data_IF_793903791361
#
_entry.id   IF_793903791361
#
_cell.length_a   1.000
_cell.length_b   1.000
_cell.length_c   1.000
_cell.angle_alpha   90.00
_cell.angle_beta   90.00
_cell.angle_gamma   90.00
#
_symmetry.space_group_name_H-M   'P 1'
#
loop_
_entity.id
_entity.type
_entity.pdbx_description
1 polymer ?
#
# COMPACT_ATOMS: atom_id res chain seq x y z
N UNK A 1 35.65 -14.71 -13.03
CA UNK A 1 35.47 -13.12 -14.02
C UNK A 1 33.94 -12.94 -13.07
N UNK A 2 32.96 -13.25 -13.46
CA UNK A 2 31.68 -13.49 -12.81
C UNK A 2 31.43 -12.96 -11.75
N UNK A 3 32.28 -13.22 -10.41
CA UNK A 3 32.42 -12.97 -9.06
C UNK A 3 33.05 -11.27 -8.86
N UNK A 4 33.36 -11.16 -9.63
CA UNK A 4 34.40 -9.93 -9.39
C UNK A 4 33.36 -8.58 -10.33
N UNK A 5 32.34 -9.52 -11.60
CA UNK A 5 30.98 -8.39 -12.11
C UNK A 5 29.95 -8.23 -11.16
N UNK A 6 29.80 -9.25 -10.55
CA UNK A 6 28.81 -8.62 -9.21
C UNK A 6 29.10 -8.54 -7.82
N UNK A 7 30.14 -8.19 -7.69
CA UNK A 7 30.68 -7.10 -6.95
C UNK A 7 31.14 -6.34 -7.33
N UNK A 8 31.62 -5.41 -8.53
CA UNK A 8 31.71 -4.79 -9.14
C UNK A 8 29.95 -3.76 -9.56
N UNK A 9 29.09 -4.89 -9.52
CA UNK A 9 27.27 -4.53 -9.87
C UNK A 9 26.99 -3.78 -8.69
N UNK A 10 27.36 -4.95 -7.44
CA UNK A 10 26.60 -4.80 -6.38
C UNK A 10 27.47 -3.33 -5.54
N UNK A 11 28.58 -3.12 -5.72
CA UNK A 11 28.85 -1.85 -5.01
C UNK A 11 28.64 -0.51 -5.93
N UNK A 12 28.52 -0.89 -7.33
CA UNK A 12 27.98 0.66 -8.24
C UNK A 12 26.51 0.87 -7.69
N UNK A 13 25.65 -0.34 -7.45
CA UNK A 13 24.37 -0.33 -7.37
C UNK A 13 24.57 0.21 -5.74
N UNK A 14 24.72 -0.26 -4.69
CA UNK A 14 24.74 0.45 -3.52
C UNK A 14 25.27 2.23 -3.46
N UNK A 15 26.75 2.17 -4.53
CA UNK A 15 27.24 4.02 -4.19
C UNK A 15 26.60 4.71 -5.03
N UNK A 16 26.06 4.33 -6.28
CA UNK A 16 25.38 5.05 -7.28
C UNK A 16 23.72 5.67 -8.09
N UNK A 17 23.32 4.27 -7.51
CA UNK A 17 21.63 4.28 -7.61
C UNK A 17 21.00 4.50 -6.44
N UNK A 18 20.08 5.70 -6.08
CA UNK A 18 19.59 6.10 -5.40
C UNK A 18 18.47 4.59 -4.58
N UNK A 19 17.61 5.11 -3.62
CA UNK A 19 17.03 3.79 -2.81
C UNK A 19 15.94 3.28 -4.02
N UNK A 20 15.51 4.06 -4.84
CA UNK A 20 14.56 3.78 -5.76
C UNK A 20 14.80 3.35 -6.78
N UNK A 21 16.67 3.39 -7.15
CA UNK A 21 16.83 3.20 -8.66
C UNK A 21 16.80 1.62 -8.11
N UNK A 22 17.82 1.48 -6.58
CA UNK A 22 17.79 -0.06 -6.14
C UNK A 22 16.94 -0.85 -5.77
N UNK A 23 15.56 -0.37 -5.30
CA UNK A 23 14.19 -1.13 -5.09
C UNK A 23 13.74 -1.83 -6.95
N UNK A 24 14.09 -1.03 -7.91
CA UNK A 24 13.95 -1.40 -9.28
C UNK A 24 14.76 -2.25 -9.69
N UNK A 25 16.14 -2.35 -9.40
CA UNK A 25 17.00 -3.05 -10.21
C UNK A 25 17.63 -4.74 -9.47
N UNK A 26 16.45 -4.67 -8.96
CA UNK A 26 16.74 -6.53 -8.10
C UNK A 26 17.93 -6.79 -7.40
N UNK A 27 18.64 -5.84 -7.18
CA UNK A 27 20.40 -5.84 -6.47
C UNK A 27 19.58 -6.12 -4.85
N UNK A 28 18.65 -6.27 -4.07
CA UNK A 28 18.35 -6.77 -2.85
C UNK A 28 17.23 -6.94 -2.43
N UNK A 29 16.92 -8.55 -2.30
CA UNK A 29 15.44 -8.78 -1.86
C UNK A 29 14.70 -7.38 -0.58
N UNK A 30 13.53 -7.85 -1.75
CA UNK A 30 12.42 -6.63 -1.43
C UNK A 30 11.31 -6.63 -1.15
N UNK A 31 11.32 -7.28 -0.12
CA UNK A 31 9.59 -8.01 0.14
C UNK A 31 9.03 -6.90 0.99
N UNK A 32 10.00 -6.33 1.71
CA UNK A 32 9.16 -5.49 2.95
C UNK A 32 7.90 -4.29 2.01
N UNK A 33 8.17 -3.22 1.66
CA UNK A 33 7.44 -1.77 1.14
C UNK A 33 6.25 -2.30 0.06
N UNK A 34 6.09 -3.07 -0.35
CA UNK A 34 5.78 -3.98 -1.50
C UNK A 34 4.36 -4.83 -0.61
N UNK A 35 4.91 -5.65 0.36
CA UNK A 35 4.28 -6.46 0.95
C UNK A 35 3.09 -5.95 1.99
N UNK A 36 3.48 -4.75 2.71
CA UNK A 36 2.96 -4.10 3.14
C UNK A 36 1.41 -2.99 2.35
N UNK A 37 2.40 -2.38 0.94
CA UNK A 37 1.26 -1.87 0.60
C UNK A 37 0.09 -3.43 -0.41
N UNK A 38 0.54 -3.98 -0.47
CA UNK A 38 -0.46 -5.26 -0.83
C UNK A 38 -1.09 -5.73 -0.12
N UNK A 39 -0.75 -6.17 1.38
CA UNK A 39 -1.81 -6.35 2.65
C UNK A 39 -2.62 -5.29 3.00
N UNK A 40 -2.35 -4.08 3.03
CA UNK A 40 -2.90 -2.97 3.02
C UNK A 40 -3.75 -2.75 2.11
N UNK A 41 -4.27 -3.19 0.87
CA UNK A 41 -4.65 -3.00 0.15
C UNK A 41 -6.18 -4.27 0.13
N UNK A 42 -5.13 -5.71 0.07
CA UNK A 42 -6.52 -6.54 -0.01
C UNK A 42 -6.78 -6.80 1.48
N UNK A 43 -6.67 -6.29 2.83
CA UNK A 43 -7.38 -5.83 3.74
C UNK A 43 -8.74 -5.08 3.21
N UNK A 44 -8.00 -3.69 2.57
CA UNK A 44 -9.66 -3.45 1.91
C UNK A 44 -10.58 -4.04 1.43
N UNK A 45 -9.94 -4.27 0.49
CA UNK A 45 -10.78 -5.02 -0.69
C UNK A 45 -11.62 -6.50 0.21
N UNK A 46 -10.92 -7.09 0.77
CA UNK A 46 -11.56 -8.24 1.58
C UNK A 46 -12.77 -7.57 2.54
N UNK A 47 -12.68 -6.45 3.14
CA UNK A 47 -13.76 -5.50 4.24
C UNK A 47 -14.42 -6.01 3.20
N UNK A 48 -14.36 -5.12 1.88
CA UNK A 48 -15.49 -4.32 0.86
C UNK A 48 -16.43 -5.72 0.73
N UNK A 49 -15.44 -6.69 -0.33
CA UNK A 49 -16.51 -7.57 -0.91
C UNK A 49 -17.01 -8.74 0.71
N UNK A 50 -16.74 -8.64 1.46
CA UNK A 50 -17.28 -9.15 2.47
C UNK A 50 -18.68 -8.53 3.84
N UNK A 51 -18.07 -7.16 3.60
CA UNK A 51 -19.78 -6.15 4.19
C UNK A 51 -20.35 -6.63 2.90
N UNK A 52 -20.21 -6.18 1.57
CA UNK A 52 -21.20 -6.21 0.77
C UNK A 52 -21.63 -7.60 0.30
N UNK A 53 -21.23 -8.69 0.70
CA UNK A 53 -21.55 -10.07 0.66
C UNK A 53 -22.46 -10.27 1.70
N UNK A 54 -22.28 -10.17 3.00
CA UNK A 54 -22.94 -10.12 4.65
C UNK A 54 -24.06 -9.24 4.76
N UNK A 55 -23.64 -8.01 4.80
CA UNK A 55 -24.62 -7.23 4.67
C UNK A 55 -24.54 -5.67 3.58
N UNK A 56 -25.21 -6.20 2.70
CA UNK A 56 -25.71 -5.68 1.92
C UNK A 56 -26.45 -4.35 1.56
N UNK A 57 -27.27 -4.37 2.76
CA UNK A 57 -28.32 -3.46 2.95
C UNK A 57 -27.20 -1.80 3.42
N UNK A 58 -26.10 -2.03 3.98
CA UNK A 58 -24.85 -1.30 4.64
C UNK A 58 -24.35 -0.83 3.58
N UNK A 59 -24.78 0.33 2.95
CA UNK A 59 -24.31 1.14 1.55
C UNK A 59 -23.51 2.13 2.38
N UNK A 60 -24.02 2.29 3.95
CA UNK A 60 -23.05 3.14 3.93
C UNK A 60 -21.91 3.10 4.92
N UNK A 61 -21.59 1.87 4.66
CA UNK A 61 -20.54 1.53 5.09
C UNK A 61 -19.32 0.82 4.28
N UNK A 62 -19.95 0.69 3.06
CA UNK A 62 -19.24 0.49 1.50
C UNK A 62 -18.71 1.87 1.41
N UNK A 63 -19.85 3.05 0.89
CA UNK A 63 -19.29 4.03 0.97
C UNK A 63 -18.05 5.24 1.70
N UNK A 64 -17.96 4.43 2.88
CA UNK A 64 -16.81 4.96 3.74
C UNK A 64 -15.47 4.15 3.37
N UNK A 65 -15.38 3.05 3.16
CA UNK A 65 -14.49 1.93 2.79
C UNK A 65 -13.85 2.44 1.32
N UNK A 66 -14.69 2.93 0.49
CA UNK A 66 -14.73 3.38 -1.16
C UNK A 66 -14.11 4.89 -0.61
N UNK A 67 -14.15 5.73 0.03
CA UNK A 67 -13.43 7.11 0.08
C UNK A 67 -12.17 6.87 0.94
N UNK A 68 -11.98 5.80 1.45
CA UNK A 68 -10.12 5.61 1.91
C UNK A 68 -9.59 5.06 0.79
N UNK A 69 -10.01 4.07 0.13
CA UNK A 69 -9.39 3.66 -1.54
C UNK A 69 -9.02 5.40 -1.82
N UNK A 70 -10.14 5.79 -1.81
CA UNK A 70 -10.13 7.39 -2.81
C UNK A 70 -8.75 7.75 -2.15
N UNK A 71 -9.06 8.11 -1.38
CA UNK A 71 -8.01 8.75 -0.38
C UNK A 71 -6.61 8.70 -0.50
N UNK A 72 -6.37 7.04 -0.45
CA UNK A 72 -4.91 6.43 -0.94
C UNK A 72 -4.70 6.85 -2.03
N UNK A 73 -5.23 6.36 -2.77
CA UNK A 73 -5.19 6.91 -4.31
C UNK A 73 -4.43 8.33 -4.81
N UNK A 74 -5.59 9.42 -4.19
CA UNK A 74 -5.05 10.36 -4.36
C UNK A 74 -3.83 10.97 -3.98
N UNK A 75 -3.00 10.36 -2.69
CA UNK A 75 -1.46 10.33 -3.23
C UNK A 75 -0.69 10.03 -3.99
N UNK A 76 -0.78 9.13 -4.74
CA UNK A 76 -0.26 8.37 -5.94
C UNK A 76 -0.83 8.81 -7.15
N UNK A 77 -1.33 9.87 -7.35
CA UNK A 77 -1.70 10.35 -8.89
C UNK A 77 -3.39 9.30 -9.34
N UNK A 78 -4.39 9.16 -8.30
CA UNK A 78 -5.40 8.19 -8.71
C UNK A 78 -5.16 6.36 -8.58
N UNK A 79 -3.64 6.44 -8.40
CA UNK A 79 -3.33 4.66 -8.36
C UNK A 79 -3.11 4.44 -7.42
N UNK A 80 -3.62 2.83 -6.94
CA UNK A 80 -3.14 1.96 -5.60
C UNK A 80 -1.42 2.37 -5.71
N UNK A 81 -0.72 2.34 -4.13
CA UNK A 81 0.28 2.15 -4.28
C UNK A 81 0.83 0.96 -4.82
N UNK A 82 0.54 -0.36 -4.65
CA UNK A 82 0.74 -1.50 -5.27
C UNK A 82 1.10 -1.13 -6.32
N UNK A 83 -0.32 -1.18 -7.38
CA UNK A 83 -0.46 -1.01 -8.84
C UNK A 83 0.99 0.01 -9.02
N UNK A 84 0.85 0.74 -8.00
CA UNK A 84 1.90 1.76 -8.85
C UNK A 84 3.56 1.21 -9.14
N UNK A 85 3.96 0.60 -7.95
CA UNK A 85 4.63 -0.37 -7.96
C UNK A 85 4.90 -0.94 -9.22
N UNK A 86 3.97 -2.13 -9.33
CA UNK A 86 3.95 -2.90 -10.63
C UNK A 86 4.04 -2.34 -11.90
N UNK A 87 3.83 -1.06 -12.08
CA UNK A 87 3.91 -0.31 -13.35
C UNK A 87 5.97 -0.10 -13.65
N UNK A 88 6.31 0.61 -12.30
CA UNK A 88 7.60 0.88 -12.54
C UNK A 88 8.42 -0.39 -12.26
N UNK A 89 8.11 -1.55 -12.02
CA UNK A 89 9.04 -2.44 -11.95
C UNK A 89 9.03 -3.40 -13.54
N UNK A 90 7.62 -3.23 -13.98
CA UNK A 90 7.55 -3.88 -15.51
C UNK A 90 7.99 -2.90 -16.42
N UNK A 91 8.13 -1.33 -16.20
CA UNK A 91 9.34 -0.32 -17.10
C UNK A 91 10.50 -0.45 -16.87
N UNK A 92 10.94 -0.63 -15.46
CA UNK A 92 12.36 -1.04 -15.49
C UNK A 92 12.87 -2.47 -16.23
N UNK A 93 12.09 -3.29 -15.76
CA UNK A 93 12.00 -4.72 -16.55
C UNK A 93 12.04 -4.37 -17.79
N UNK A 94 11.36 -3.40 -18.89
CA UNK A 94 11.57 -3.11 -20.42
C UNK A 94 12.44 -1.80 -20.46
N UNK A 95 13.50 -1.88 -19.31
CA UNK A 95 14.27 -0.50 -19.67
C UNK A 95 13.95 0.88 -20.24
N UNK A 96 12.46 1.11 -20.27
CA UNK A 96 12.14 2.36 -20.23
C UNK A 96 12.59 3.22 -18.59
N UNK A 97 13.27 4.33 -19.05
CA UNK A 97 13.45 5.11 -18.08
C UNK A 97 12.41 5.91 -17.37
N UNK A 98 12.56 5.99 -16.14
CA UNK A 98 11.52 6.93 -15.43
C UNK A 98 11.97 8.23 -15.28
N UNK A 99 10.97 8.99 -15.65
CA UNK A 99 11.55 10.81 -15.32
C UNK A 99 11.63 10.87 -13.88
N UNK A 100 12.54 12.23 -13.54
CA UNK A 100 13.17 12.42 -12.50
C UNK A 100 11.80 12.58 -11.24
N UNK A 101 10.11 13.24 -11.66
CA UNK A 101 8.99 13.01 -11.15
C UNK A 101 8.65 11.77 -10.43
N UNK A 102 8.83 10.77 -11.24
CA UNK A 102 8.35 9.19 -11.16
C UNK A 102 9.85 8.75 -10.17
N UNK A 103 10.65 8.76 -10.17
CA UNK A 103 11.97 8.39 -9.39
C UNK A 103 11.54 9.05 -7.86
N UNK A 104 11.44 10.37 -7.97
CA UNK A 104 10.66 10.89 -6.48
C UNK A 104 9.56 10.36 -5.67
N UNK A 105 8.51 10.33 -6.60
CA UNK A 105 7.39 9.51 -6.52
C UNK A 105 7.66 8.20 -5.65
N UNK A 106 8.03 7.17 -6.33
CA UNK A 106 8.89 6.02 -5.95
C UNK A 106 9.69 5.95 -5.08
N UNK A 107 10.64 6.92 -4.41
CA UNK A 107 11.23 7.27 -3.42
C UNK A 107 10.44 7.55 -1.83
N UNK A 108 9.38 8.03 -2.14
CA UNK A 108 8.62 8.93 -1.51
C UNK A 108 7.55 7.28 -0.91
N UNK A 109 7.11 7.09 -1.54
CA UNK A 109 6.35 5.51 -1.59
C UNK A 109 7.01 4.62 -0.81
N UNK A 110 8.63 4.21 -1.39
CA UNK A 110 9.63 3.84 -0.84
C UNK A 110 9.41 3.87 1.01
N UNK A 111 10.43 5.31 1.17
CA UNK A 111 10.08 5.64 2.48
C UNK A 111 9.10 5.84 3.33
N UNK A 112 7.62 5.95 2.88
CA UNK A 112 6.91 5.85 3.89
C UNK A 112 6.49 4.13 4.13
N UNK A 113 6.74 3.70 3.25
CA UNK A 113 5.89 1.88 3.09
C UNK A 113 7.04 0.75 3.69
N UNK A 114 8.30 0.89 3.59
CA UNK A 114 9.07 0.68 4.66
C UNK A 114 8.74 0.53 6.43
N UNK A 115 8.47 1.76 6.38
CA UNK A 115 8.14 1.51 8.13
C UNK A 115 6.89 0.52 8.64
N UNK A 116 6.73 -0.44 8.60
CA UNK A 116 5.48 -0.69 8.78
C UNK A 116 5.18 -0.73 9.99
N UNK A 117 5.69 -1.01 11.53
CA UNK A 117 4.97 0.23 12.05
C UNK A 117 4.50 1.41 12.35
N UNK A 118 4.81 2.34 11.15
CA UNK A 118 4.36 3.61 11.27
C UNK A 118 2.56 2.97 10.02
N UNK A 119 2.81 1.91 9.49
CA UNK A 119 1.68 1.89 8.34
C UNK A 119 1.03 0.59 9.42
N UNK A 120 0.89 -0.23 9.92
CA UNK A 120 0.16 -0.33 10.72
C UNK A 120 -0.83 0.58 11.94
N UNK A 121 -0.03 1.43 12.60
CA UNK A 121 -0.50 2.78 12.89
C UNK A 121 -1.41 3.38 12.01
N UNK A 122 -1.23 4.00 11.07
CA UNK A 122 -2.00 4.50 10.49
C UNK A 122 -3.33 3.86 10.27
N UNK A 123 -3.03 2.62 9.90
CA UNK A 123 -4.23 2.06 9.15
C UNK A 123 -4.25 0.86 10.27
N UNK A 124 -4.28 1.50 11.44
CA UNK A 124 -5.25 0.14 12.40
C UNK A 124 -6.34 -0.33 12.61
N UNK A 125 -7.26 0.58 11.87
CA UNK A 125 -9.04 -0.10 11.93
C UNK A 125 -8.33 -1.36 10.45
N UNK A 126 -7.82 -1.56 10.40
CA UNK A 126 -7.55 -2.46 9.05
C UNK A 126 -7.17 -4.19 9.98
N UNK A 127 -6.71 -4.10 10.94
CA UNK A 127 -6.25 -4.80 11.97
C UNK A 127 -5.25 -5.74 10.84
N UNK A 128 -3.95 -4.09 10.57
CA UNK A 128 -2.92 -5.51 9.87
C UNK A 128 -2.16 -6.40 10.45
N UNK A 129 -2.14 -6.39 11.78
CA UNK A 129 -1.25 -6.56 13.00
C UNK A 129 -2.02 -8.42 12.76
N UNK A 130 -3.13 -9.06 11.97
CA UNK A 130 -3.85 -10.41 12.44
C UNK A 130 -2.99 -10.96 10.57
N UNK A 131 -3.72 -12.15 11.01
CA UNK A 131 -3.35 -13.09 9.73
C UNK A 131 -4.27 -13.90 9.35
N UNK A 132 -5.19 -14.34 8.62
CA UNK A 132 -5.68 -15.04 8.41
C UNK A 132 -5.68 -16.17 9.45
N UNK A 133 -7.45 -16.92 9.65
CA UNK A 133 -8.49 -16.29 9.95
C UNK A 133 -8.42 -15.26 10.64
N UNK A 134 -7.78 -14.83 11.92
CA UNK A 134 -8.18 -13.77 12.78
C UNK A 134 -8.68 -12.44 12.42
N UNK A 135 -8.12 -11.92 10.88
CA UNK A 135 -8.39 -10.67 10.66
C UNK A 135 -10.13 -10.50 10.25
N UNK A 136 -10.66 -11.84 10.00
CA UNK A 136 -12.17 -11.58 9.75
C UNK A 136 -12.67 -11.49 11.16
N UNK A 137 -12.05 -10.93 12.31
CA UNK A 137 -13.13 -10.23 13.25
C UNK A 137 -13.34 -9.03 13.19
N UNK A 138 -12.93 -8.08 12.02
CA UNK A 138 -13.23 -7.17 11.73
C UNK A 138 -14.22 -6.41 10.87
N UNK A 139 -15.35 -8.28 10.70
CA UNK A 139 -16.39 -8.01 9.70
C UNK A 139 -16.80 -9.38 9.54
N UNK A 140 -16.80 -10.13 10.61
CA UNK A 140 -17.90 -11.28 11.40
C UNK A 140 -19.05 -11.15 11.44
N UNK A 141 -18.88 -9.79 12.36
CA UNK A 141 -20.26 -9.43 12.42
C UNK A 141 -20.89 -8.16 11.68
N UNK A 142 -21.94 -7.44 11.97
CA UNK A 142 -22.55 -6.21 11.72
C UNK A 142 -21.94 -5.33 12.04
N UNK A 143 -22.19 -5.56 13.67
CA UNK A 143 -21.58 -4.87 14.98
C UNK A 143 -19.79 -4.33 14.48
N UNK A 144 -19.07 -5.27 14.44
CA UNK A 144 -17.58 -5.35 13.39
C UNK A 144 -17.72 -4.34 12.72
N UNK A 145 -18.43 -4.81 11.45
CA UNK A 145 -17.98 -4.05 10.68
C UNK A 145 -18.62 -2.66 10.29
N UNK A 146 -19.08 -2.05 11.46
CA UNK A 146 -19.70 -0.86 11.76
C UNK A 146 -18.88 -0.22 12.29
N UNK A 147 -18.56 -0.81 13.37
CA UNK A 147 -17.26 -0.58 14.45
C UNK A 147 -15.75 -0.15 13.41
N UNK A 148 -15.56 -0.88 12.52
CA UNK A 148 -14.46 -1.13 11.51
C UNK A 148 -14.25 0.78 10.48
N UNK A 149 -15.60 0.56 9.87
CA UNK A 149 -16.10 1.91 9.23
C UNK A 149 -16.27 2.95 9.84
N UNK A 150 -16.75 3.05 11.16
CA UNK A 150 -16.19 4.39 11.98
C UNK A 150 -15.17 4.52 11.97
N UNK A 151 -14.04 3.63 12.26
CA UNK A 151 -12.42 3.98 12.82
C UNK A 151 -11.96 4.55 11.06
N UNK A 152 -12.60 3.84 9.88
CA UNK A 152 -12.21 4.61 8.90
C UNK A 152 -12.43 5.86 8.61
N UNK A 153 -13.79 6.11 8.75
CA UNK A 153 -14.34 7.39 8.88
C UNK A 153 -13.76 8.62 9.54
N UNK A 154 -12.95 8.35 10.96
CA UNK A 154 -12.45 9.09 11.77
C UNK A 154 -11.14 9.10 11.10
N UNK A 155 -10.35 8.00 10.51
CA UNK A 155 -9.21 8.68 10.17
C UNK A 155 -9.20 9.63 8.96
N UNK A 156 -10.22 8.86 7.43
CA UNK A 156 -10.72 10.34 6.52
C UNK A 156 -10.71 11.43 7.27
N UNK A 157 -11.39 11.90 8.46
CA UNK A 157 -11.96 13.25 8.73
C UNK A 157 -10.44 13.80 9.58
N UNK A 158 -9.61 13.00 10.40
CA UNK A 158 -8.80 13.41 11.03
C UNK A 158 -7.65 13.63 9.68
N UNK A 159 -7.58 13.53 8.41
CA UNK A 159 -6.69 13.13 7.52
C UNK A 159 -6.90 14.49 6.49
N UNK A 160 -8.55 14.88 6.36
CA UNK A 160 -9.06 15.48 5.07
C UNK A 160 -10.12 16.57 6.25
N UNK A 161 -10.08 16.55 7.64
CA UNK A 161 -11.04 17.65 8.05
C UNK A 161 -12.47 17.48 7.73
N UNK A 162 -12.87 16.92 6.43
CA UNK A 162 -14.16 16.54 5.83
C UNK A 162 -14.52 15.32 5.24
N UNK A 163 -15.42 14.83 4.68
CA UNK A 163 -15.99 13.88 4.19
C UNK A 163 -16.34 14.03 2.40
N UNK A 164 -16.20 15.04 2.21
CA UNK A 164 -16.73 15.76 0.94
C UNK A 164 -15.06 15.98 0.07
N UNK A 165 -14.98 14.77 -0.52
CA UNK A 165 -13.86 15.37 -1.86
C UNK A 165 -13.82 14.00 -2.72
#
# INVERSE_FOLDING_TARGET
>A
MEAVYNGIQSVYGCLFLSQAQRALSGLHEYPFPLQSCYHMEFMIEDFQFEVKHRYPHRTDILGIAEKVEQSIRSEYGGIMPGDLFDIYERREATSQNLTPREIETLQKLLAKWQDTTAIEKEYSFLRLDLHYPDHKIIHDTEEHAADTAEKMKQWLLARHGTLEF
#
